data_IF_577082913764
#
_entry.id   IF_577082913764
#
_cell.length_a   1.000
_cell.length_b   1.000
_cell.length_c   1.000
_cell.angle_alpha   90.00
_cell.angle_beta   90.00
_cell.angle_gamma   90.00
#
_symmetry.space_group_name_H-M   'P 1'
#
loop_
_entity.id
_entity.type
_entity.pdbx_description
1 polymer ?
#
# COMPACT_ATOMS: atom_id res chain seq x y z
N UNK A 1 48.47 -21.57 -14.03
CA UNK A 1 47.87 -22.11 -12.82
C UNK A 1 46.87 -20.61 -12.04
N UNK A 2 47.33 -20.09 -12.21
CA UNK A 2 46.82 -18.64 -11.57
C UNK A 2 45.52 -18.20 -12.04
N UNK A 3 45.21 -18.35 -13.36
CA UNK A 3 44.20 -18.14 -13.81
C UNK A 3 42.88 -18.67 -13.58
N UNK A 4 42.94 -19.54 -13.05
CA UNK A 4 41.41 -20.25 -12.35
C UNK A 4 41.66 -20.07 -11.01
N UNK A 5 42.29 -19.96 -10.62
CA UNK A 5 42.25 -19.35 -9.12
C UNK A 5 41.69 -17.88 -8.90
N UNK A 6 42.20 -17.38 -9.72
CA UNK A 6 41.20 -16.09 -9.80
C UNK A 6 39.89 -15.64 -10.30
N UNK A 7 39.78 -16.98 -11.59
CA UNK A 7 38.11 -17.29 -11.41
C UNK A 7 37.22 -17.78 -10.56
N UNK A 8 37.55 -18.63 -10.05
CA UNK A 8 36.71 -19.06 -8.57
C UNK A 8 36.87 -17.99 -7.21
N UNK A 9 38.03 -17.14 -7.52
CA UNK A 9 37.58 -15.61 -6.05
C UNK A 9 36.56 -14.65 -6.96
N UNK A 10 36.21 -14.76 -8.61
CA UNK A 10 35.33 -14.18 -9.23
C UNK A 10 34.14 -14.22 -8.73
N UNK A 11 33.86 -16.20 -9.03
CA UNK A 11 32.46 -16.45 -8.78
C UNK A 11 32.11 -16.01 -7.25
N UNK A 12 33.09 -16.59 -6.67
CA UNK A 12 32.51 -16.22 -5.27
C UNK A 12 32.16 -14.69 -5.12
N UNK A 13 32.52 -13.85 -5.42
CA UNK A 13 32.39 -12.71 -4.83
C UNK A 13 31.11 -12.23 -5.84
N UNK A 14 30.24 -13.41 -6.83
CA UNK A 14 28.91 -12.43 -7.04
C UNK A 14 29.41 -12.11 -8.61
N UNK A 15 30.54 -11.96 -9.38
CA UNK A 15 30.77 -11.16 -10.99
C UNK A 15 29.59 -11.46 -11.75
N UNK A 16 29.37 -11.24 -12.84
CA UNK A 16 28.37 -11.66 -13.48
C UNK A 16 29.24 -12.25 -14.79
N UNK A 17 30.32 -12.43 -14.89
CA UNK A 17 31.28 -12.79 -16.04
C UNK A 17 32.32 -12.58 -15.56
N UNK A 18 33.47 -12.99 -15.94
CA UNK A 18 35.28 -12.51 -16.57
C UNK A 18 35.86 -12.78 -17.81
N UNK A 19 36.61 -12.04 -18.19
CA UNK A 19 37.74 -12.34 -19.43
C UNK A 19 38.99 -12.41 -19.02
N UNK A 20 39.29 -12.92 -19.52
CA UNK A 20 40.95 -13.63 -19.92
C UNK A 20 41.84 -12.51 -20.71
N UNK A 21 42.96 -12.27 -20.24
CA UNK A 21 44.44 -11.36 -21.23
C UNK A 21 44.47 -12.58 -22.21
N UNK A 22 44.68 -11.71 -23.46
CA UNK A 22 44.20 -10.73 -24.46
C UNK A 22 42.47 -10.69 -24.61
N UNK A 23 41.76 -9.79 -24.74
CA UNK A 23 40.63 -9.73 -24.35
C UNK A 23 39.95 -9.82 -26.06
N UNK A 24 39.60 -10.97 -26.84
CA UNK A 24 39.03 -10.83 -28.14
C UNK A 24 37.98 -10.08 -28.01
N UNK A 25 37.87 -8.96 -28.91
CA UNK A 25 36.78 -7.77 -28.97
C UNK A 25 35.21 -8.42 -29.09
N UNK A 26 35.39 -9.78 -30.19
CA UNK A 26 33.63 -10.71 -30.16
C UNK A 26 33.39 -10.98 -28.87
N UNK A 27 34.42 -11.72 -27.59
CA UNK A 27 34.15 -12.12 -26.82
C UNK A 27 33.68 -11.01 -25.52
N UNK A 28 33.79 -9.71 -25.69
CA UNK A 28 33.62 -8.55 -25.15
C UNK A 28 32.54 -8.48 -25.37
N UNK A 29 32.09 -7.89 -26.87
CA UNK A 29 30.93 -7.66 -27.35
C UNK A 29 29.80 -8.63 -26.79
N UNK A 30 29.95 -9.99 -26.47
CA UNK A 30 28.97 -10.91 -26.18
C UNK A 30 29.18 -10.92 -24.50
N UNK A 31 29.63 -10.56 -23.69
CA UNK A 31 29.66 -10.58 -22.38
C UNK A 31 28.56 -9.18 -21.87
N UNK A 32 29.21 -8.08 -22.73
CA UNK A 32 27.70 -6.89 -22.54
C UNK A 32 26.54 -7.34 -23.47
N UNK A 33 26.69 -7.90 -24.09
CA UNK A 33 25.01 -8.74 -24.94
C UNK A 33 24.28 -8.84 -24.00
N UNK A 34 24.95 -10.17 -23.31
CA UNK A 34 24.54 -11.02 -21.86
C UNK A 34 24.12 -10.17 -20.84
N UNK A 35 24.92 -9.42 -20.59
CA UNK A 35 24.62 -8.64 -19.30
C UNK A 35 23.52 -7.70 -19.41
N UNK A 36 23.30 -6.57 -21.04
CA UNK A 36 22.53 -6.32 -21.26
C UNK A 36 20.96 -6.56 -21.31
N UNK A 37 20.75 -8.08 -21.79
CA UNK A 37 19.86 -8.62 -21.99
C UNK A 37 19.50 -9.23 -20.42
N UNK A 38 20.13 -9.69 -19.35
CA UNK A 38 19.37 -10.46 -18.11
C UNK A 38 19.09 -9.06 -17.26
N UNK A 39 19.48 -7.99 -17.91
CA UNK A 39 19.41 -6.19 -17.26
C UNK A 39 17.71 -5.85 -17.52
N UNK A 40 17.84 -5.98 -19.36
CA UNK A 40 16.24 -5.98 -19.80
C UNK A 40 15.31 -7.36 -18.98
N UNK A 41 15.92 -8.34 -18.60
CA UNK A 41 14.95 -8.77 -18.22
C UNK A 41 14.48 -8.94 -16.73
N UNK A 42 15.49 -8.50 -16.07
CA UNK A 42 14.99 -8.37 -14.49
C UNK A 42 14.03 -7.03 -14.58
N UNK A 43 14.55 -5.69 -15.20
CA UNK A 43 13.95 -4.18 -15.15
C UNK A 43 12.37 -4.73 -16.05
N UNK A 44 12.35 -6.07 -16.67
CA UNK A 44 10.71 -6.23 -16.99
C UNK A 44 10.16 -7.02 -16.00
N UNK A 45 10.30 -8.08 -15.23
CA UNK A 45 9.94 -8.52 -14.16
C UNK A 45 9.75 -7.77 -13.35
N UNK A 46 10.16 -6.63 -12.80
CA UNK A 46 9.84 -5.61 -11.49
C UNK A 46 9.25 -4.82 -11.96
N UNK A 47 9.15 -4.07 -12.88
CA UNK A 47 7.66 -3.76 -13.90
C UNK A 47 6.51 -4.34 -13.37
N UNK A 48 6.59 -5.52 -14.00
CA UNK A 48 5.45 -6.45 -14.04
C UNK A 48 4.76 -6.66 -12.23
N UNK A 49 5.89 -6.53 -11.28
CA UNK A 49 5.72 -6.96 -9.81
C UNK A 49 5.16 -5.69 -9.11
N UNK A 50 5.43 -4.38 -9.82
CA UNK A 50 4.62 -3.28 -9.15
C UNK A 50 3.27 -2.99 -10.21
N UNK A 51 3.53 -3.34 -11.14
CA UNK A 51 2.14 -3.06 -12.14
C UNK A 51 1.22 -4.32 -11.22
N UNK A 52 1.31 -5.44 -10.81
CA UNK A 52 0.48 -6.62 -10.11
C UNK A 52 0.26 -5.83 -8.99
N UNK A 53 1.30 -5.43 -7.81
CA UNK A 53 0.84 -4.70 -6.67
C UNK A 53 -0.05 -3.31 -6.62
N UNK A 54 0.07 -2.80 -8.00
CA UNK A 54 -0.89 -1.85 -7.99
C UNK A 54 -2.22 -1.85 -8.27
N UNK A 55 -2.96 -2.98 -9.09
CA UNK A 55 -3.83 -3.65 -9.74
C UNK A 55 -4.17 -4.51 -8.63
N UNK A 56 -3.67 -5.40 -7.44
CA UNK A 56 -3.82 -5.72 -6.50
C UNK A 56 -4.43 -4.97 -5.50
N UNK A 57 -3.92 -3.84 -4.89
CA UNK A 57 -4.40 -3.03 -3.86
C UNK A 57 -5.44 -2.15 -4.68
N UNK A 58 -5.63 -1.77 -5.87
CA UNK A 58 -6.89 -1.28 -6.44
C UNK A 58 -8.08 -2.40 -6.15
N UNK A 59 -7.88 -3.56 -6.48
CA UNK A 59 -9.11 -4.65 -5.91
C UNK A 59 -9.20 -4.46 -4.36
N UNK A 60 -8.31 -4.72 -4.05
CA UNK A 60 -8.60 -4.22 -1.88
C UNK A 60 -9.05 -3.87 -1.88
N UNK A 61 -8.71 -1.95 -2.43
CA UNK A 61 -9.83 -0.86 -1.59
C UNK A 61 -10.60 -1.34 -2.34
N UNK A 62 -11.26 -1.49 -2.98
CA UNK A 62 -12.33 -1.88 -3.99
C UNK A 62 -13.76 -2.95 -3.54
N UNK A 63 -13.04 -4.18 -2.56
CA UNK A 63 -12.98 -5.16 -2.18
C UNK A 63 -13.56 -4.73 -0.75
N UNK A 64 -13.12 -3.59 0.08
CA UNK A 64 -13.11 -3.23 1.73
C UNK A 64 -14.65 -2.60 1.34
N UNK A 65 -14.21 -1.44 0.23
CA UNK A 65 -15.25 -0.08 0.00
C UNK A 65 -16.94 -1.11 0.08
N UNK A 66 -17.01 -2.41 -0.74
CA UNK A 66 -18.02 -2.88 -1.26
C UNK A 66 -18.95 -3.54 0.09
N UNK A 67 -17.48 -4.38 1.08
CA UNK A 67 -17.60 -5.00 2.67
C UNK A 67 -18.11 -3.34 3.37
N UNK A 68 -17.43 -2.43 3.39
CA UNK A 68 -18.21 -1.60 4.25
C UNK A 68 -19.59 -1.01 3.53
N UNK A 69 -20.15 -0.62 2.26
CA UNK A 69 -21.26 -0.63 2.06
C UNK A 69 -22.16 -1.68 2.36
N UNK A 70 -22.22 -3.19 2.64
CA UNK A 70 -23.03 -3.80 3.15
C UNK A 70 -23.16 -3.46 4.55
N UNK A 71 -22.45 -3.20 5.19
CA UNK A 71 -22.62 -2.95 6.67
C UNK A 71 -23.24 -1.96 7.17
N UNK A 72 -23.48 -1.17 5.98
CA UNK A 72 -23.91 -0.03 6.77
C UNK A 72 -25.51 0.44 5.61
N UNK A 73 -25.53 -0.39 5.14
CA UNK A 73 -26.70 -0.41 4.19
C UNK A 73 -27.84 -1.31 3.75
N UNK A 74 -26.93 -2.32 3.93
CA UNK A 74 -27.90 -3.68 4.16
C UNK A 74 -28.15 -4.03 4.87
N UNK A 75 -29.52 -4.93 5.95
CA UNK A 75 -29.82 -5.43 6.83
C UNK A 75 -29.35 -6.88 6.05
N UNK A 76 -28.04 -7.20 6.97
CA UNK A 76 -27.18 -8.69 6.09
C UNK A 76 -27.31 -9.19 7.50
N UNK A 77 -27.39 -10.85 7.48
CA UNK A 77 -27.36 -11.67 8.72
C UNK A 77 -25.69 -11.64 9.16
N UNK A 78 -25.99 -11.76 10.12
CA UNK A 78 -24.24 -11.57 11.08
C UNK A 78 -22.96 -12.27 10.44
N UNK A 79 -23.89 -13.66 9.92
CA UNK A 79 -23.22 -14.82 9.38
C UNK A 79 -22.42 -14.31 8.10
N UNK A 80 -23.12 -13.70 7.19
CA UNK A 80 -23.10 -13.19 5.76
C UNK A 80 -21.74 -12.00 5.96
N UNK A 81 -22.26 -11.36 7.38
CA UNK A 81 -20.75 -10.17 7.18
C UNK A 81 -19.56 -11.03 7.77
N UNK A 82 -19.63 -12.63 8.54
CA UNK A 82 -18.50 -12.79 8.84
C UNK A 82 -17.89 -13.49 7.76
N UNK A 83 -18.43 -14.44 6.91
CA UNK A 83 -17.79 -14.94 5.41
C UNK A 83 -17.57 -13.89 4.76
N UNK A 84 -17.76 -13.01 4.85
CA UNK A 84 -17.13 -12.21 3.44
C UNK A 84 -16.06 -10.78 4.13
N UNK A 85 -15.92 -10.87 5.94
CA UNK A 85 -14.85 -10.50 6.44
C UNK A 85 -13.71 -11.79 6.77
N UNK A 86 -13.94 -12.69 6.44
CA UNK A 86 -13.13 -13.77 6.31
C UNK A 86 -12.40 -14.07 4.91
N UNK A 87 -13.30 -14.03 3.74
CA UNK A 87 -12.43 -13.90 2.33
C UNK A 87 -11.89 -12.55 2.09
N UNK A 88 -11.58 -11.70 2.96
CA UNK A 88 -10.97 -10.12 2.39
C UNK A 88 -9.82 -9.89 4.00
N UNK A 89 -9.48 -11.21 4.94
CA UNK A 89 -9.20 -11.70 5.35
C UNK A 89 -8.84 -10.48 6.65
N UNK A 90 -9.89 -9.68 7.20
CA UNK A 90 -10.68 -8.86 7.94
C UNK A 90 -11.37 -9.76 9.52
N UNK A 91 -10.32 -9.42 10.35
CA UNK A 91 -10.25 -10.03 11.91
C UNK A 91 -11.24 -9.03 12.41
N UNK A 92 -12.68 -9.08 12.22
CA UNK A 92 -13.32 -8.05 12.69
C UNK A 92 -14.35 -8.61 13.95
N UNK A 93 -13.74 -9.77 14.96
CA UNK A 93 -14.62 -9.96 16.23
C UNK A 93 -13.76 -9.03 17.02
N UNK A 94 -14.62 -8.36 17.47
CA UNK A 94 -14.79 -7.48 18.83
C UNK A 94 -16.09 -7.50 19.57
N UNK A 95 -15.91 -7.08 20.74
CA UNK A 95 -17.10 -6.61 21.93
C UNK A 95 -17.73 -5.75 21.52
N UNK A 96 -17.32 -4.39 21.51
CA UNK A 96 -18.10 -3.52 20.99
C UNK A 96 -17.24 -2.58 19.47
N UNK A 97 -18.04 -1.87 18.84
CA UNK A 97 -17.45 -1.13 17.55
C UNK A 97 -18.33 0.15 17.97
N UNK A 98 -17.44 1.08 17.07
CA UNK A 98 -17.58 2.43 17.31
C UNK A 98 -17.22 3.17 15.66
N UNK A 99 -17.80 3.54 14.51
CA UNK A 99 -17.36 4.36 13.26
C UNK A 99 -17.51 5.74 13.61
N UNK A 100 -16.29 6.18 13.02
CA UNK A 100 -15.62 7.60 12.60
C UNK A 100 -15.93 8.20 11.26
N UNK A 101 -17.20 9.10 10.87
CA UNK A 101 -17.55 9.46 9.58
C UNK A 101 -16.93 10.91 9.83
N UNK A 102 -16.08 11.19 8.67
CA UNK A 102 -15.18 12.44 8.21
C UNK A 102 -15.20 13.01 7.14
N UNK A 103 -15.39 13.73 6.35
CA UNK A 103 -15.32 14.44 5.22
C UNK A 103 -13.80 15.48 4.92
N UNK A 104 -12.94 15.54 3.84
CA UNK A 104 -12.64 16.71 3.78
C UNK A 104 -12.99 17.51 2.80
N UNK A 105 -13.37 19.24 3.89
CA UNK A 105 -14.26 19.97 2.85
C UNK A 105 -13.06 21.23 2.67
N UNK A 106 -12.86 21.94 1.65
CA UNK A 106 -12.70 23.04 1.07
C UNK A 106 -13.03 24.33 2.36
N UNK A 107 -12.33 24.86 2.99
CA UNK A 107 -13.19 26.20 3.28
C UNK A 107 -13.30 27.39 2.11
N UNK A 108 -14.12 27.52 1.98
CA UNK A 108 -15.05 28.89 1.21
C UNK A 108 -13.87 30.15 0.74
N UNK A 109 -13.17 30.00 1.22
CA UNK A 109 -12.09 31.36 0.77
C UNK A 109 -11.35 31.52 -0.59
N UNK A 110 -11.19 30.42 -1.14
CA UNK A 110 -10.88 30.50 -2.79
C UNK A 110 -10.96 30.10 -4.10
N UNK A 111 -11.39 31.80 -4.81
CA UNK A 111 -12.53 31.12 -6.47
C UNK A 111 -11.18 30.84 -7.33
N UNK A 112 -10.45 30.09 -7.34
CA UNK A 112 -9.97 29.48 -8.02
C UNK A 112 -9.45 27.78 -7.66
N UNK A 113 -9.84 26.86 -8.51
CA UNK A 113 -9.69 25.76 -8.59
C UNK A 113 -8.19 25.52 -9.35
N UNK A 114 -7.47 25.40 -8.07
CA UNK A 114 -5.89 25.36 -8.77
C UNK A 114 -5.44 23.77 -8.30
N UNK A 115 -4.71 23.91 -9.15
CA UNK A 115 -3.33 22.39 -8.94
C UNK A 115 -3.14 22.08 -7.69
N UNK A 116 -2.90 23.32 -7.37
CA UNK A 116 -2.04 23.26 -5.64
C UNK A 116 -3.74 22.76 -4.62
N UNK A 117 -4.57 22.78 -5.08
CA UNK A 117 -5.24 21.86 -4.15
C UNK A 117 -5.31 20.44 -4.27
N UNK A 118 -5.55 20.00 -5.40
CA UNK A 118 -5.28 18.70 -5.78
C UNK A 118 -4.07 17.94 -4.84
N UNK A 119 -3.05 18.50 -4.87
CA UNK A 119 -1.57 18.55 -4.29
C UNK A 119 -2.08 18.25 -3.19
N UNK A 120 -2.65 19.31 -2.36
CA UNK A 120 -2.30 19.50 -1.05
C UNK A 120 -3.85 18.60 -0.05
N UNK A 121 -4.89 18.30 -1.14
CA UNK A 121 -5.76 17.22 -0.34
C UNK A 121 -5.41 15.86 -0.57
N UNK A 122 -4.31 15.52 -1.77
CA UNK A 122 -3.93 14.21 -1.96
C UNK A 122 -2.53 13.65 -0.67
N UNK A 123 -1.73 15.15 -0.30
CA UNK A 123 -0.92 14.94 0.90
C UNK A 123 -1.50 14.62 1.73
N UNK A 124 -3.11 15.43 2.35
CA UNK A 124 -3.43 15.25 3.53
C UNK A 124 -3.78 13.87 3.45
N UNK A 125 -4.59 13.25 2.41
CA UNK A 125 -4.81 11.67 2.06
C UNK A 125 -4.14 10.93 2.51
N UNK A 126 -2.44 11.50 1.79
CA UNK A 126 -1.71 10.15 2.33
C UNK A 126 -1.51 10.44 3.95
N UNK A 127 -1.02 11.39 4.38
CA UNK A 127 -1.20 11.21 5.84
C UNK A 127 -1.54 11.04 6.73
N UNK A 128 -3.12 10.93 6.82
CA UNK A 128 -4.48 10.17 7.09
C UNK A 128 -4.45 8.62 7.17
N UNK A 129 -3.85 8.11 5.92
CA UNK A 129 -3.50 6.74 5.37
C UNK A 129 -2.12 6.08 6.18
N UNK A 130 -1.44 7.03 5.84
CA UNK A 130 0.24 6.91 6.87
C UNK A 130 -0.28 6.61 8.91
N UNK A 131 -1.23 7.65 8.98
CA UNK A 131 -1.46 7.34 10.55
C UNK A 131 -1.97 6.42 11.41
N UNK A 132 -3.12 6.83 10.62
CA UNK A 132 -4.63 5.02 10.54
C UNK A 132 -3.89 3.97 10.72
N UNK A 133 -2.85 3.74 9.43
CA UNK A 133 -2.38 2.12 9.02
C UNK A 133 -1.82 1.60 10.31
N UNK A 134 -1.14 2.58 11.05
CA UNK A 134 -0.33 2.40 12.16
C UNK A 134 -1.08 1.87 13.38
N UNK A 135 -2.34 1.98 13.53
CA UNK A 135 -2.90 1.87 14.81
C UNK A 135 -3.89 0.79 14.35
N UNK A 136 -3.89 -0.74 15.64
CA UNK A 136 -3.98 -2.17 15.46
C UNK A 136 -5.93 -2.04 15.20
N UNK A 137 -6.36 -2.85 15.11
CA UNK A 137 -7.89 -2.79 15.27
C UNK A 137 -8.71 -1.60 14.83
N UNK A 138 -8.39 -1.29 13.92
CA UNK A 138 -9.29 -0.17 12.94
C UNK A 138 -9.33 -0.53 11.49
N UNK A 139 -10.35 -0.27 10.68
CA UNK A 139 -9.89 -0.68 9.61
C UNK A 139 -11.36 1.46 8.97
N UNK A 140 -9.92 1.66 7.83
CA UNK A 140 -10.44 2.53 6.84
C UNK A 140 -10.85 2.22 6.20
N UNK A 141 -12.17 3.27 5.56
CA UNK A 141 -13.07 2.91 4.20
C UNK A 141 -12.96 4.45 3.63
N UNK A 142 -12.66 4.40 2.51
CA UNK A 142 -12.94 5.43 1.79
C UNK A 142 -14.51 5.27 0.94
N UNK A 143 -15.43 6.02 1.00
CA UNK A 143 -16.75 6.00 1.13
C UNK A 143 -17.15 6.84 -0.45
N UNK A 144 -16.53 8.12 -0.21
CA UNK A 144 -16.30 9.02 -1.60
C UNK A 144 -15.12 9.71 -1.42
N UNK A 145 -14.79 10.46 -2.43
CA UNK A 145 -13.50 11.20 -2.97
C UNK A 145 -12.56 11.73 -1.71
N UNK A 146 -13.54 12.59 -1.20
CA UNK A 146 -13.08 13.08 -0.26
C UNK A 146 -14.10 12.35 1.77
N UNK A 147 -14.55 11.51 1.37
CA UNK A 147 -15.21 10.69 2.52
C UNK A 147 -14.58 9.80 3.07
N UNK A 148 -14.39 9.88 4.53
CA UNK A 148 -14.02 8.27 4.73
C UNK A 148 -15.02 7.88 6.29
N UNK A 149 -14.45 6.86 6.79
CA UNK A 149 -15.04 6.03 7.49
C UNK A 149 -14.26 5.17 7.92
N UNK A 150 -14.05 5.30 9.52
CA UNK A 150 -12.85 4.62 10.40
C UNK A 150 -13.69 3.98 11.12
N UNK A 151 -13.91 2.31 10.76
CA UNK A 151 -14.47 1.36 12.05
C UNK A 151 -13.31 0.98 13.17
N UNK A 152 -13.71 1.32 14.21
CA UNK A 152 -12.69 1.16 15.32
C UNK A 152 -13.59 -0.06 16.10
N UNK A 153 -12.47 -1.14 16.61
CA UNK A 153 -13.10 -2.07 17.26
C UNK A 153 -12.48 -2.25 18.46
N UNK A 154 -12.52 -3.06 19.98
CA UNK A 154 -12.02 -3.50 21.09
C UNK A 154 -13.46 -3.54 22.13
N UNK A 155 -12.90 -3.54 23.36
CA UNK A 155 -13.63 -4.03 24.57
C UNK A 155 -14.19 -2.78 25.15
N UNK A 156 -15.54 -3.40 25.48
CA UNK A 156 -16.85 -1.84 26.02
C UNK A 156 -16.07 -0.88 26.43
N UNK A 157 -14.98 -1.36 27.70
CA UNK A 157 -14.08 -0.18 28.46
C UNK A 157 -13.27 0.54 28.00
N UNK A 158 -12.70 0.63 26.79
CA UNK A 158 -11.56 1.04 26.24
C UNK A 158 -12.09 1.51 24.70
N UNK A 159 -13.53 1.28 24.07
CA UNK A 159 -13.93 1.84 22.98
C UNK A 159 -14.07 3.22 22.61
N UNK A 160 -14.71 3.89 23.45
CA UNK A 160 -14.57 5.06 23.75
C UNK A 160 -13.59 6.04 23.70
N UNK A 161 -12.27 5.85 24.58
CA UNK A 161 -11.33 6.35 24.63
C UNK A 161 -10.34 6.31 23.50
N UNK A 162 -10.67 5.08 23.20
CA UNK A 162 -10.14 4.83 21.43
C UNK A 162 -10.66 6.03 20.33
N UNK A 163 -12.17 5.78 20.39
CA UNK A 163 -12.86 6.60 19.80
C UNK A 163 -12.05 8.05 19.74
N UNK A 164 -11.87 8.63 20.63
CA UNK A 164 -11.48 10.22 21.40
C UNK A 164 -9.92 10.64 20.77
N UNK A 165 -9.47 9.29 20.99
CA UNK A 165 -7.71 9.44 20.43
C UNK A 165 -7.85 9.61 18.92
N UNK A 166 -8.59 8.62 18.55
CA UNK A 166 -8.74 8.53 16.62
C UNK A 166 -9.22 9.64 16.02
N UNK A 167 -10.71 10.36 16.95
CA UNK A 167 -10.75 12.01 16.39
C UNK A 167 -9.88 12.78 16.77
N UNK A 168 -8.97 12.87 17.70
CA UNK A 168 -8.15 13.94 17.96
C UNK A 168 -6.77 13.91 17.24
N UNK A 169 -6.44 12.56 16.45
CA UNK A 169 -5.27 12.25 15.74
C UNK A 169 -5.83 12.68 14.42
N UNK A 170 -7.06 12.96 13.86
CA UNK A 170 -7.91 13.09 12.85
C UNK A 170 -7.77 14.87 12.73
N UNK A 171 -8.05 15.23 13.43
CA UNK A 171 -8.14 16.95 14.26
C UNK A 171 -6.51 17.35 13.85
N UNK A 172 -5.87 16.77 14.17
CA UNK A 172 -4.74 17.08 14.46
C UNK A 172 -3.78 17.24 13.04
N UNK A 173 -3.86 15.94 12.48
CA UNK A 173 -3.35 15.77 11.15
C UNK A 173 -4.55 17.00 10.20
N UNK A 174 -5.60 17.60 10.26
CA UNK A 174 -6.26 18.45 9.67
C UNK A 174 -6.52 20.05 9.91
N UNK A 175 -5.59 20.37 11.05
CA UNK A 175 -4.86 21.57 11.71
C UNK A 175 -3.84 22.24 11.01
#
# INVERSE_FOLDING_TARGET
YDDFEYAKKAIALGVDDYLLKPIAKAEFVNVLQKIYQDFEEKGKQQDYYEKFEQEFKKYENHSRRDFFELLVTKHVDLQEIYEKAEKLSFDIMAESYNMVFFSLSESKDTDTVDQRYSQRVADLQKQIDDALQKEKELYVFRNQTFSYVVLLMGDHENIQERTKQCVKLLQDILE
#
